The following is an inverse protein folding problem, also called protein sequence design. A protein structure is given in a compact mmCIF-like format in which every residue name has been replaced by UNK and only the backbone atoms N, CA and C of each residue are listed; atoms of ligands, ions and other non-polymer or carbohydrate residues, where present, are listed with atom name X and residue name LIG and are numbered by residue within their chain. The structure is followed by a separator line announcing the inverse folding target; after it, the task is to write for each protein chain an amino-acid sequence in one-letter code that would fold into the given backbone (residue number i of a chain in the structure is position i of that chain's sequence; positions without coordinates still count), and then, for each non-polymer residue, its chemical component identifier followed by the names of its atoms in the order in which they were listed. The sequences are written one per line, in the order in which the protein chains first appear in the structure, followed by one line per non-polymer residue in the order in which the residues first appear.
data_IF_108100424423
#
_entry.id   IF_108100424423
#
_cell.length_a   1.000
_cell.length_b   1.000
_cell.length_c   1.000
_cell.angle_alpha   90.00
_cell.angle_beta   90.00
_cell.angle_gamma   90.00
#
_symmetry.space_group_name_H-M   'P 1'
#
loop_
_entity.id
_entity.type
_entity.pdbx_description
1 polymer ?
#
# COMPACT_ATOMS: atom_id res chain seq x y z
N UNK A 1 -1.29 -3.40 8.66
CA UNK A 1 -0.05 -2.38 8.36
C UNK A 1 0.97 -3.68 7.61
N UNK A 2 1.42 -3.37 6.66
CA UNK A 2 2.06 -4.33 6.09
C UNK A 2 3.88 -3.97 5.87
N UNK A 3 4.66 -4.26 6.59
CA UNK A 3 5.99 -4.03 6.90
C UNK A 3 6.73 -3.80 5.82
N UNK A 4 8.56 -3.62 6.09
CA UNK A 4 9.12 -3.83 4.61
C UNK A 4 10.34 -5.27 5.20
N UNK A 5 10.71 -5.31 4.33
CA UNK A 5 12.02 -6.29 4.38
C UNK A 5 11.85 -6.61 2.96
N UNK A 6 12.75 -7.48 2.24
CA UNK A 6 12.86 -8.16 0.89
C UNK A 6 11.55 -9.27 1.24
N UNK A 7 12.04 -10.06 2.14
CA UNK A 7 11.97 -11.91 2.23
C UNK A 7 10.16 -12.10 2.45
N UNK A 8 9.68 -10.82 3.68
CA UNK A 8 8.40 -10.66 3.84
C UNK A 8 7.36 -10.49 3.09
N UNK A 9 7.34 -9.73 2.18
CA UNK A 9 6.33 -9.53 1.01
C UNK A 9 6.70 -10.08 -0.10
N UNK A 10 8.08 -10.83 -0.63
CA UNK A 10 8.28 -11.71 -1.72
C UNK A 10 7.60 -12.95 -1.21
N UNK A 11 7.39 -13.66 0.19
CA UNK A 11 6.67 -14.69 0.93
C UNK A 11 5.22 -14.45 0.42
N UNK A 12 4.69 -13.46 1.50
CA UNK A 12 3.21 -13.32 1.25
C UNK A 12 2.55 -13.15 0.13
N UNK A 13 3.18 -12.55 -0.79
CA UNK A 13 3.03 -12.34 -2.18
C UNK A 13 2.42 -13.30 -2.99
N UNK A 14 2.98 -14.69 -2.52
CA UNK A 14 2.80 -16.49 -2.68
C UNK A 14 1.45 -17.06 -1.87
N UNK A 15 1.81 -15.86 -0.92
CA UNK A 15 0.11 -17.31 -0.35
C UNK A 15 -0.90 -16.28 -0.78
N UNK A 16 -1.81 -17.00 -0.86
CA UNK A 16 -3.21 -16.55 -1.59
C UNK A 16 -4.28 -15.99 -0.57
N UNK A 17 -4.22 -16.65 0.67
CA UNK A 17 -4.82 -16.10 1.62
C UNK A 17 -4.31 -14.86 2.28
N UNK A 18 -3.18 -14.78 2.04
CA UNK A 18 -2.65 -13.17 2.37
C UNK A 18 -2.58 -12.07 1.61
N UNK A 19 -2.83 -12.44 -0.03
CA UNK A 19 -3.48 -11.46 -0.36
C UNK A 19 -4.34 -11.47 -0.57
N UNK A 20 -5.89 -12.55 -0.40
CA UNK A 20 -6.98 -12.02 -0.51
C UNK A 20 -7.13 -11.28 0.89
N UNK A 21 -6.58 -11.79 1.92
CA UNK A 21 -6.72 -10.25 3.35
C UNK A 21 -6.71 -8.93 3.07
N UNK A 22 -5.31 -8.84 2.47
CA UNK A 22 -4.88 -7.56 2.34
C UNK A 22 -5.85 -6.60 1.42
N UNK A 23 -6.49 -7.64 0.34
CA UNK A 23 -7.26 -7.22 -0.61
C UNK A 23 -8.38 -6.44 -0.28
N UNK A 24 -8.95 -7.17 1.24
CA UNK A 24 -9.96 -7.20 1.78
C UNK A 24 -10.28 -6.01 2.46
N UNK A 25 -9.16 -5.38 2.90
CA UNK A 25 -9.09 -3.97 3.21
C UNK A 25 -9.61 -3.15 2.56
N UNK A 26 -9.17 -3.08 1.34
CA UNK A 26 -9.63 -2.14 0.35
C UNK A 26 -10.71 -2.41 -0.32
N UNK A 27 -11.44 -3.26 -0.24
CA UNK A 27 -12.87 -3.80 -0.80
C UNK A 27 -13.65 -2.85 0.74
N UNK A 28 -13.12 -3.25 1.80
CA UNK A 28 -14.12 -2.63 2.86
C UNK A 28 -13.45 -1.33 2.97
N UNK A 29 -12.91 -0.14 2.29
CA UNK A 29 -12.74 0.81 2.45
C UNK A 29 -11.27 1.09 3.83
N UNK A 30 -10.96 -0.20 4.42
CA UNK A 30 -10.16 0.19 5.58
C UNK A 30 -8.92 1.04 5.37
N UNK A 31 -8.26 1.42 6.53
CA UNK A 31 -6.98 2.22 5.74
C UNK A 31 -6.01 1.00 6.01
N UNK A 32 -4.96 1.36 5.16
CA UNK A 32 -4.09 0.27 5.00
C UNK A 32 -2.86 1.29 5.12
N UNK A 33 -1.69 0.84 5.74
CA UNK A 33 -0.17 0.92 5.68
C UNK A 33 0.78 0.32 5.46
N UNK A 34 1.49 0.56 4.29
CA UNK A 34 2.58 -0.29 3.62
C UNK A 34 3.88 0.58 3.67
N UNK A 35 4.64 -0.24 3.78
CA UNK A 35 6.31 0.85 3.72
C UNK A 35 7.26 -0.39 3.41
N UNK A 36 8.81 0.32 2.54
CA UNK A 36 9.48 -0.23 1.95
C UNK A 36 9.27 -1.54 0.71
N UNK A 37 9.58 -2.84 0.90
CA UNK A 37 9.06 -3.63 -0.28
C UNK A 37 7.47 -4.21 -0.39
N UNK A 38 6.83 -3.67 0.91
CA UNK A 38 4.92 -3.98 1.63
C UNK A 38 4.56 -3.79 0.03
N UNK A 39 4.47 -2.95 -0.42
CA UNK A 39 3.40 -2.65 -1.96
C UNK A 39 3.75 -4.01 -3.06
N UNK A 40 4.71 -5.24 -2.54
CA UNK A 40 4.72 -6.16 -3.86
C UNK A 40 3.59 -7.05 -2.88
N UNK A 41 3.10 -6.96 -2.31
CA UNK A 41 1.71 -7.39 -2.16
C UNK A 41 0.49 -7.08 -2.20
N UNK A 42 0.24 -5.64 -2.39
CA UNK A 42 -0.81 -4.74 -2.95
C UNK A 42 -0.40 -5.14 -4.52
N UNK A 43 0.32 -5.29 -5.34
CA UNK A 43 0.92 -5.62 -6.70
C UNK A 43 -0.18 -6.97 -7.10
N UNK A 44 0.60 -7.80 -5.84
CA UNK A 44 -0.26 -9.26 -6.40
C UNK A 44 -1.43 -9.29 -6.22
N UNK A 45 -2.09 -8.82 -5.26
CA UNK A 45 -3.72 -8.14 -4.74
C UNK A 45 -4.67 -7.33 -5.99
N UNK A 46 -3.85 -6.87 -6.87
CA UNK A 46 -4.10 -6.21 -8.05
C UNK A 46 -4.87 -4.68 -7.27
N UNK A 47 -4.33 -4.14 -6.58
CA UNK A 47 -5.11 -2.80 -5.95
C UNK A 47 -4.36 -1.23 -5.97
N UNK A 48 -3.19 -1.08 -6.69
CA UNK A 48 -2.72 -0.53 -7.10
C UNK A 48 -3.18 0.32 -8.22
N UNK A 49 -3.61 -0.16 -8.89
CA UNK A 49 -4.25 0.30 -10.40
C UNK A 49 -5.18 1.69 -10.16
N UNK A 50 -4.77 2.73 -10.88
CA UNK A 50 -5.00 3.97 -11.16
C UNK A 50 -4.97 5.00 -9.25
N UNK A 51 -4.00 4.41 -8.27
CA UNK A 51 -3.22 4.63 -7.33
C UNK A 51 -2.34 5.26 -7.37
N UNK A 52 -1.66 6.37 -6.34
CA UNK A 52 -0.59 6.68 -6.23
C UNK A 52 0.07 6.36 -4.77
N UNK A 53 1.41 5.98 -4.51
CA UNK A 53 2.15 5.58 -3.53
C UNK A 53 3.37 5.61 -3.70
N UNK A 54 4.06 5.60 -2.55
CA UNK A 54 5.79 5.62 -2.68
C UNK A 54 5.97 3.68 -2.10
N UNK A 55 7.44 3.68 -1.80
CA UNK A 55 7.69 2.61 -1.83
C UNK A 55 9.27 2.49 -1.81
N UNK A 56 9.97 1.56 -1.44
CA UNK A 56 11.80 1.15 -1.43
C UNK A 56 12.01 1.15 -3.51
N UNK A 57 12.54 2.37 -4.12
CA UNK A 57 12.83 2.82 -4.97
C UNK A 57 12.70 1.66 -5.90
N UNK A 58 13.63 0.52 -5.71
CA UNK A 58 14.02 -0.56 -6.81
C UNK A 58 12.46 -0.98 -7.17
N UNK A 59 10.96 -0.96 -6.21
CA UNK A 59 9.63 -1.55 -6.97
C UNK A 59 9.00 -0.20 -7.83
N UNK A 60 9.71 0.78 -8.45
CA UNK A 60 9.15 1.71 -9.08
C UNK A 60 8.55 0.79 -10.32
N UNK A 61 9.13 0.30 -11.11
CA UNK A 61 9.07 -0.30 -12.09
C UNK A 61 7.55 -0.94 -11.45
N UNK A 62 7.31 -2.14 -11.23
CA UNK A 62 6.50 -2.98 -11.16
C UNK A 62 5.35 -2.26 -10.22
N UNK A 63 5.41 -1.29 -9.51
CA UNK A 63 4.35 -0.31 -9.55
C UNK A 63 3.63 0.84 -10.43
N UNK A 64 4.72 0.69 -11.16
CA UNK A 64 4.24 1.41 -12.82
C UNK A 64 3.55 0.20 -13.64
N UNK A 65 4.20 -1.01 -13.66
CA UNK A 65 3.45 -1.72 -14.82
C UNK A 65 2.26 -2.36 -14.46
N UNK A 66 2.32 -2.26 -12.91
CA UNK A 66 0.90 -3.00 -11.85
C UNK A 66 0.00 -1.86 -11.97
N UNK A 67 -0.05 -0.72 -12.69
CA UNK A 67 -1.17 0.34 -12.74
C UNK A 67 -0.89 1.87 -12.46
N UNK A 68 0.05 1.46 -11.05
CA UNK A 68 -0.12 2.52 -10.26
C UNK A 68 1.16 3.98 -10.56
N UNK A 69 0.52 4.86 -9.74
CA UNK A 69 1.84 6.15 -10.05
C UNK A 69 2.60 6.28 -8.85
N UNK A 70 4.24 5.73 -9.29
CA UNK A 70 4.74 5.85 -8.66
C UNK A 70 5.67 7.51 -8.06
N UNK A 71 5.58 7.92 -6.25
CA UNK A 71 6.10 9.32 -6.63
C UNK A 71 7.22 9.33 -5.63
N UNK A 72 8.17 9.77 -5.34
CA UNK A 72 9.12 9.79 -4.49
C UNK A 72 9.12 10.74 -3.33
N UNK A 73 8.35 10.20 -2.46
CA UNK A 73 8.14 10.96 -1.22
C UNK A 73 8.17 10.51 0.26
N UNK A 74 8.67 11.18 1.35
CA UNK A 74 8.93 10.62 2.30
C UNK A 74 7.36 9.51 2.65
N UNK A 75 6.53 10.19 2.30
CA UNK A 75 5.06 9.24 2.87
C UNK A 75 4.30 10.18 2.02
N UNK A 76 3.48 8.92 1.26
CA UNK A 76 2.12 9.43 0.57
C UNK A 76 1.00 9.14 1.12
N UNK A 77 -0.15 9.87 0.98
CA UNK A 77 -1.82 9.31 1.19
C UNK A 77 -2.32 9.42 0.61
N UNK A 78 -3.50 7.98 -0.19
CA UNK A 78 -3.80 8.02 -1.28
C UNK A 78 -5.37 7.75 -0.67
N UNK A 79 -6.31 8.35 -0.14
CA UNK A 79 -7.60 7.82 0.03
C UNK A 79 -7.66 6.27 1.23
N UNK A 80 -6.56 6.79 2.11
CA UNK A 80 -6.53 5.87 3.27
C UNK A 80 -5.64 5.18 3.00
N UNK A 81 -4.76 4.61 2.04
CA UNK A 81 -3.59 4.24 1.47
C UNK A 81 -2.05 5.13 2.00
N UNK A 82 -1.55 4.63 3.03
CA UNK A 82 -0.42 6.10 3.26
C UNK A 82 0.90 4.64 2.92
N UNK A 83 1.68 4.73 2.48
CA UNK A 83 3.17 4.39 1.89
C UNK A 83 3.73 5.63 2.21
N UNK A 84 5.24 4.61 2.43
CA UNK A 84 6.34 5.22 2.60
C UNK A 84 7.62 4.08 2.07
N UNK A 85 8.93 4.71 2.30
CA UNK A 85 9.85 4.46 1.04
C UNK A 85 10.96 3.75 1.95
N UNK A 86 11.22 3.44 3.20
CA UNK A 86 12.25 2.98 4.00
C UNK A 86 11.95 3.68 5.39
N UNK A 87 13.02 2.77 6.26
CA UNK A 87 13.02 2.94 7.76
C UNK A 87 13.22 4.88 8.06
N UNK A 88 13.88 4.97 7.69
CA UNK A 88 14.03 6.14 7.66
C UNK A 88 12.97 7.33 7.12
N UNK A 89 11.59 6.71 7.00
CA UNK A 89 10.82 7.34 6.97
C UNK A 89 9.76 7.28 8.06
N UNK A 90 10.08 6.57 9.08
CA UNK A 90 9.13 5.68 9.82
C UNK A 90 8.35 6.42 10.63
N UNK A 91 8.70 8.25 10.96
CA UNK A 91 7.89 8.98 11.75
C UNK A 91 6.91 9.60 11.23
N UNK A 92 7.36 9.90 9.62
CA UNK A 92 6.13 10.78 9.02
C UNK A 92 5.41 9.16 8.61
N UNK A 93 5.50 7.89 8.12
CA UNK A 93 4.76 6.94 8.10
C UNK A 93 3.58 6.62 9.14
N UNK A 94 4.00 6.65 10.32
CA UNK A 94 3.75 5.98 11.71
C UNK A 94 2.43 7.42 11.87
N UNK A 95 2.60 8.36 11.47
CA UNK A 95 1.78 9.99 11.96
C UNK A 95 1.33 9.81 11.35
N UNK A 96 1.12 9.39 9.64
CA UNK A 96 -0.11 9.28 8.55
C UNK A 96 -0.69 8.15 9.05
N UNK A 97 -0.12 7.09 9.09
CA UNK A 97 -0.95 5.83 9.44
C UNK A 97 -2.04 5.91 10.38
N UNK A 98 -1.67 6.81 11.71
CA UNK A 98 -2.26 7.16 12.66
C UNK A 98 -3.21 8.01 12.61
N UNK A 99 -3.38 8.76 11.83
CA UNK A 99 -4.37 10.31 11.07
C UNK A 99 -5.28 9.24 10.29
N UNK A 100 -5.03 8.32 9.91
CA UNK A 100 -5.83 7.70 8.69
C UNK A 100 -6.55 6.52 9.73
N UNK A 101 -6.19 5.96 10.15
CA UNK A 101 -6.74 5.13 10.97
C UNK A 101 -7.84 5.21 12.10
N UNK A 102 -7.66 6.53 12.40
CA UNK A 102 -8.58 7.33 13.30
C UNK A 102 -9.74 7.96 12.58
N UNK A 103 -9.24 8.44 11.43
CA UNK A 103 -10.28 8.59 10.45
C UNK A 103 -11.57 7.47 9.86
N UNK A 104 -11.04 6.63 10.11
CA UNK A 104 -11.50 5.03 9.88
C UNK A 104 -12.24 4.53 8.27
N UNK A 105 -13.29 4.67 7.90
CA UNK A 105 -13.30 3.89 6.68
C UNK A 105 -13.30 5.15 5.22
N UNK A 106 -12.50 4.57 4.41
CA UNK A 106 -12.28 5.83 3.28
C UNK A 106 -12.95 5.18 2.12
N UNK A 107 -14.34 5.56 1.59
CA UNK A 107 -14.76 5.28 0.07
C UNK A 107 -14.64 5.48 -0.82
N UNK A 108 -13.46 6.85 -0.89
CA UNK A 108 -12.88 6.14 -1.94
C UNK A 108 -12.08 5.18 -2.36
N UNK A 109 -11.57 4.48 -1.37
CA UNK A 109 -10.62 3.53 -1.31
C UNK A 109 -11.45 2.41 -1.90
N UNK A 110 -12.47 1.85 -1.60
CA UNK A 110 -13.23 0.60 -2.30
C UNK A 110 -13.98 1.25 -3.62
N UNK A 111 -13.85 2.18 -3.32
CA UNK A 111 -14.31 2.49 -5.30
C UNK A 111 -13.42 2.48 -6.26
N UNK A 112 -12.22 2.80 -5.89
CA UNK A 112 -10.96 2.58 -6.49
C UNK A 112 -10.56 1.14 -6.87
N UNK A 113 -10.77 0.23 -6.25
CA UNK A 113 -11.00 -1.27 -5.85
C UNK A 113 -11.58 -1.62 -6.99
N UNK A 114 -13.31 -1.51 -6.61
CA UNK A 114 -14.54 -1.67 -7.38
C UNK A 114 -13.95 -1.20 -8.71
N UNK A 115 -13.28 -0.07 -9.09
CA UNK A 115 -13.55 0.22 -10.31
C UNK A 115 -12.50 -0.77 -11.23
N UNK A 116 -11.19 -1.33 -10.57
CA UNK A 116 -9.95 -1.37 -11.42
C UNK A 116 -10.38 -2.70 -12.02
#
# INVERSE_FOLDING_TARGET
VLPGGVANPDQLRAVPEAVAFARSFFEAGKPVGVICHGPWTLVEADVVRDRTLTSWPSLKTDIRNAGGNWVDEEVHVDSGLVTSRKPDDLDAFCAKALEEIAEGVHSEQRQATVGS
#
